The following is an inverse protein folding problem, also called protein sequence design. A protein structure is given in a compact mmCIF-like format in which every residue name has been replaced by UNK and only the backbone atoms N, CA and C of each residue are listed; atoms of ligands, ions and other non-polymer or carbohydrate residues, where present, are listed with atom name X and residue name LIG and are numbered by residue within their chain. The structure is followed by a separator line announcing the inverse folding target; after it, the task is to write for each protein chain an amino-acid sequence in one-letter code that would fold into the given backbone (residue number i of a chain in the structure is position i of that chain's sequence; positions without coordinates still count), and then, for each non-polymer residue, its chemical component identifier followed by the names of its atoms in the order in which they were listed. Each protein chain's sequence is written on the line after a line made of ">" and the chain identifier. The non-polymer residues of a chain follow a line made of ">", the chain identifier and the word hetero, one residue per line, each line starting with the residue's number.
data_IF_599196853749
#
_entry.id   IF_599196853749
#
_cell.length_a   1.000
_cell.length_b   1.000
_cell.length_c   1.000
_cell.angle_alpha   90.00
_cell.angle_beta   90.00
_cell.angle_gamma   90.00
#
_symmetry.space_group_name_H-M   'P 1'
#
loop_
_entity.id
_entity.type
_entity.pdbx_description
1 polymer ?
#
# COMPACT_ATOMS: atom_id res chain seq x y z
N UNK A 1 24.83 -40.80 -12.68
CA UNK A 1 24.19 -39.60 -13.55
C UNK A 1 23.80 -38.35 -13.19
N UNK A 2 24.48 -37.47 -13.92
CA UNK A 2 24.63 -35.86 -13.23
C UNK A 2 23.66 -35.30 -14.21
N UNK A 3 22.18 -34.47 -13.56
CA UNK A 3 21.49 -33.60 -14.73
C UNK A 3 22.45 -32.25 -14.42
N UNK A 4 22.82 -31.67 -15.36
CA UNK A 4 23.51 -30.74 -15.53
C UNK A 4 21.89 -29.38 -15.49
N UNK A 5 21.41 -28.69 -14.43
CA UNK A 5 20.29 -27.89 -14.72
C UNK A 5 21.19 -26.44 -15.37
N UNK A 6 21.31 -26.40 -16.63
CA UNK A 6 22.01 -24.75 -17.23
C UNK A 6 20.86 -24.14 -17.10
N UNK A 7 20.78 -23.38 -15.92
CA UNK A 7 20.19 -22.24 -15.63
C UNK A 7 20.31 -20.72 -16.36
N UNK A 8 20.05 -21.16 -17.88
CA UNK A 8 20.28 -19.75 -18.55
C UNK A 8 19.35 -18.54 -18.09
N UNK A 9 19.80 -18.00 -17.33
CA UNK A 9 18.79 -17.03 -16.70
C UNK A 9 20.01 -15.90 -15.94
N UNK A 10 21.03 -15.19 -16.47
CA UNK A 10 21.81 -14.96 -15.62
C UNK A 10 22.30 -13.73 -16.42
N UNK A 11 22.07 -13.27 -17.68
CA UNK A 11 22.64 -12.09 -18.45
C UNK A 11 21.73 -11.25 -18.97
N UNK A 12 20.56 -11.51 -19.23
CA UNK A 12 19.14 -10.50 -19.94
C UNK A 12 18.78 -9.85 -19.52
N UNK A 13 18.39 -10.23 -17.93
CA UNK A 13 17.31 -9.59 -17.43
C UNK A 13 17.98 -7.91 -16.92
N UNK A 14 19.40 -8.08 -16.31
CA UNK A 14 19.72 -6.74 -15.96
C UNK A 14 19.26 -5.46 -16.69
N UNK A 15 19.64 -5.74 -18.34
CA UNK A 15 19.47 -4.57 -19.19
C UNK A 15 18.13 -4.10 -19.91
N UNK A 16 16.93 -5.11 -19.30
CA UNK A 16 15.51 -4.43 -19.47
C UNK A 16 14.87 -4.07 -17.80
N UNK A 17 15.52 -4.57 -16.71
CA UNK A 17 14.96 -3.82 -15.77
C UNK A 17 15.33 -2.15 -15.64
N UNK A 18 14.58 -1.63 -16.43
CA UNK A 18 13.65 -0.51 -16.18
C UNK A 18 13.40 0.22 -14.35
N UNK A 19 14.95 0.60 -13.54
CA UNK A 19 13.96 0.58 -12.38
C UNK A 19 13.04 1.48 -11.69
N UNK A 20 13.37 2.25 -12.48
CA UNK A 20 12.07 3.34 -12.42
C UNK A 20 10.87 3.43 -12.56
N UNK A 21 10.55 2.24 -13.24
CA UNK A 21 9.18 2.03 -13.60
C UNK A 21 8.75 0.55 -12.57
N UNK A 22 9.58 0.23 -12.34
CA UNK A 22 9.61 -1.13 -11.15
C UNK A 22 9.29 -0.27 -9.26
N UNK A 23 10.70 1.18 -9.36
CA UNK A 23 9.78 1.89 -8.01
C UNK A 23 8.09 2.34 -8.19
N UNK A 24 7.85 2.73 -9.55
CA UNK A 24 6.68 3.64 -9.46
C UNK A 24 5.66 2.34 -9.25
N UNK A 25 5.75 1.19 -10.12
CA UNK A 25 4.64 -0.24 -9.62
C UNK A 25 4.48 -0.09 -8.38
N UNK A 26 5.86 -0.67 -7.62
CA UNK A 26 6.04 -0.68 -6.37
C UNK A 26 5.10 0.74 -5.07
N UNK A 27 5.29 1.62 -5.97
CA UNK A 27 5.11 2.75 -4.76
C UNK A 27 3.35 2.76 -5.10
N UNK A 28 3.06 2.41 -6.16
CA UNK A 28 1.84 2.35 -6.33
C UNK A 28 0.58 1.47 -5.93
N UNK A 29 1.46 0.26 -5.42
CA UNK A 29 0.96 -0.83 -4.62
C UNK A 29 0.89 -0.45 -3.61
N UNK A 30 2.00 -0.53 -3.01
CA UNK A 30 2.06 0.44 -1.70
C UNK A 30 1.16 1.54 -1.43
N UNK A 31 0.64 2.73 -1.80
CA UNK A 31 -0.31 3.57 -1.69
C UNK A 31 -1.90 2.97 -1.88
N UNK A 32 -1.88 1.96 -2.96
CA UNK A 32 -3.44 1.19 -2.44
C UNK A 32 -3.49 0.55 -1.75
N UNK A 33 -2.55 -0.21 -1.21
CA UNK A 33 -2.39 -1.18 -0.15
C UNK A 33 -2.94 0.05 1.43
N UNK A 34 -2.07 0.89 1.75
CA UNK A 34 -2.50 1.81 2.42
C UNK A 34 -3.49 2.72 2.39
N UNK A 35 -4.38 2.50 1.54
CA UNK A 35 -5.37 3.68 1.12
C UNK A 35 -6.38 2.36 1.69
N UNK A 36 -6.46 1.18 1.61
CA UNK A 36 -7.49 -0.01 2.19
C UNK A 36 -7.17 -0.12 3.45
N UNK A 37 -5.97 0.03 4.19
CA UNK A 37 -5.80 -0.64 5.39
C UNK A 37 -6.55 0.83 6.37
N UNK A 38 -6.65 2.15 5.51
CA UNK A 38 -6.79 3.27 6.30
C UNK A 38 -8.69 2.94 6.17
N UNK A 39 -9.00 2.77 4.81
CA UNK A 39 -10.31 2.09 4.97
C UNK A 39 -10.69 0.93 6.06
N UNK A 40 -10.12 0.15 6.18
CA UNK A 40 -10.41 -0.88 7.21
C UNK A 40 -10.81 -0.40 8.32
N UNK A 41 -9.35 1.00 9.23
CA UNK A 41 -9.46 1.36 10.13
C UNK A 41 -10.56 2.42 10.11
N UNK A 42 -11.21 2.91 9.25
CA UNK A 42 -12.65 3.87 9.54
C UNK A 42 -13.48 2.80 9.65
N UNK A 43 -13.75 1.60 9.32
CA UNK A 43 -14.50 0.68 9.66
C UNK A 43 -14.36 0.27 10.75
N UNK A 44 -13.09 -0.02 11.31
CA UNK A 44 -12.64 -0.60 13.08
C UNK A 44 -13.41 0.46 14.02
N UNK A 45 -12.85 1.82 13.48
CA UNK A 45 -13.12 3.36 14.02
C UNK A 45 -14.76 3.07 14.61
N UNK A 46 -15.35 3.20 13.64
CA UNK A 46 -16.50 3.21 13.27
C UNK A 46 -17.67 2.13 14.00
N UNK A 47 -17.01 0.78 14.14
CA UNK A 47 -17.36 -0.26 14.99
C UNK A 47 -17.25 -0.04 16.43
N UNK A 48 -16.36 0.84 16.94
CA UNK A 48 -15.91 1.06 17.75
C UNK A 48 -16.88 2.34 18.70
N UNK A 49 -16.71 2.98 18.02
CA UNK A 49 -17.63 4.49 18.38
C UNK A 49 -18.38 5.14 17.83
N UNK A 50 -19.28 4.22 16.90
CA UNK A 50 -20.54 4.48 16.30
C UNK A 50 -20.44 5.82 15.47
N UNK A 51 -19.85 6.24 15.12
CA UNK A 51 -19.26 7.21 14.57
C UNK A 51 -18.14 7.54 13.57
N UNK A 52 -18.48 8.01 12.22
CA UNK A 52 -17.29 7.87 10.95
C UNK A 52 -16.08 8.87 11.71
N UNK A 53 -15.10 8.33 11.77
CA UNK A 53 -13.81 9.68 11.79
C UNK A 53 -13.93 10.73 10.90
N UNK A 54 -13.97 12.12 11.19
CA UNK A 54 -13.88 13.08 10.43
C UNK A 54 -11.99 13.71 10.32
N UNK A 55 -10.95 13.15 10.89
CA UNK A 55 -9.69 13.24 11.03
C UNK A 55 -9.10 11.81 11.11
N UNK A 56 -7.90 12.09 10.05
CA UNK A 56 -7.33 11.06 9.91
C UNK A 56 -6.48 10.69 11.04
N UNK A 57 -5.86 11.75 12.13
CA UNK A 57 -5.65 11.66 13.29
C UNK A 57 -6.23 10.95 14.61
N UNK A 58 -7.46 10.22 14.39
CA UNK A 58 -8.29 9.40 15.15
C UNK A 58 -7.92 8.00 14.67
N UNK A 59 -7.40 7.92 13.50
CA UNK A 59 -7.42 6.22 13.01
C UNK A 59 -6.03 6.38 13.02
N UNK A 60 -5.13 6.91 14.34
CA UNK A 60 -3.71 5.96 14.48
C UNK A 60 -3.20 5.27 15.31
N UNK A 61 -3.89 4.97 16.63
CA UNK A 61 -4.44 3.77 16.80
C UNK A 61 -4.42 2.23 16.02
N UNK A 62 -5.47 2.50 14.98
CA UNK A 62 -5.64 1.70 14.23
C UNK A 62 -5.28 1.32 13.16
N UNK A 63 -4.22 2.15 12.88
CA UNK A 63 -3.19 1.84 11.21
C UNK A 63 -1.71 1.77 12.55
N UNK A 64 -0.92 0.72 11.69
CA UNK A 64 0.73 0.29 11.88
C UNK A 64 1.25 0.91 10.40
N UNK A 65 1.27 2.35 10.58
CA UNK A 65 1.66 3.07 9.31
C UNK A 65 1.85 4.33 9.51
N UNK A 66 2.73 5.09 8.49
CA UNK A 66 2.28 6.71 8.36
C UNK A 66 1.32 6.89 7.33
N UNK A 67 0.13 7.74 7.88
CA UNK A 67 -1.40 8.26 7.06
C UNK A 67 -0.95 9.46 6.85
N UNK A 68 -0.25 10.54 7.11
CA UNK A 68 -0.20 11.50 7.35
C UNK A 68 -0.61 12.20 6.15
N UNK A 69 0.04 11.70 4.44
CA UNK A 69 -0.62 11.90 3.76
C UNK A 69 -2.08 11.69 2.75
N UNK A 70 -2.82 11.23 4.14
CA UNK A 70 -4.13 10.65 4.04
C UNK A 70 -4.81 11.14 4.45
N UNK A 71 -6.44 11.92 4.21
CA UNK A 71 -7.67 12.51 4.68
C UNK A 71 -8.37 11.92 4.79
N UNK A 72 -9.19 12.04 5.38
CA UNK A 72 -10.93 11.48 5.66
C UNK A 72 -12.17 12.35 4.36
N UNK A 73 -12.44 12.12 3.68
CA UNK A 73 -13.32 12.87 2.91
C UNK A 73 -14.73 11.91 2.65
N UNK A 74 -15.88 12.98 3.24
CA UNK A 74 -17.23 12.28 3.83
C UNK A 74 -16.76 10.44 4.06
N UNK A 75 -15.95 10.56 4.95
CA UNK A 75 -16.36 9.16 5.99
C UNK A 75 -15.72 8.25 5.13
N UNK A 76 -14.31 8.32 3.53
CA UNK A 76 -13.83 7.54 3.03
C UNK A 76 -12.50 8.04 3.25
N UNK A 77 -11.40 7.09 3.05
CA UNK A 77 -10.45 7.60 3.32
C UNK A 77 -9.70 8.17 1.47
N UNK A 78 -8.92 9.34 1.71
CA UNK A 78 -8.55 9.92 0.23
C UNK A 78 -7.56 10.27 0.15
N UNK A 79 -6.34 10.11 -0.67
CA UNK A 79 -4.98 9.99 -0.66
C UNK A 79 -4.19 9.16 -1.96
N UNK A 80 -3.00 8.92 -1.69
CA UNK A 80 -2.33 8.41 -2.75
C UNK A 80 -2.94 6.83 -2.93
N UNK A 81 -3.26 6.62 -3.77
CA UNK A 81 -3.50 5.38 -4.24
C UNK A 81 -5.17 4.74 -4.00
N UNK A 82 -6.02 6.04 -3.08
CA UNK A 82 -7.51 6.72 -3.27
C UNK A 82 -7.31 7.30 -4.56
#
# INVERSE_FOLDING_TARGET
>A
MAAAITVSVSGVSYAALNPEKIMGDVQQVADQATCRTVDTAIVGYEAVTGEAPTKIAQLRDYVRGDISGYVIKNGMAAGPGC
#
